data_IF_567691873995
#
_entry.id   IF_567691873995
#
_cell.length_a   1.000
_cell.length_b   1.000
_cell.length_c   1.000
_cell.angle_alpha   90.00
_cell.angle_beta   90.00
_cell.angle_gamma   90.00
#
_symmetry.space_group_name_H-M   'P 1'
#
loop_
_entity.id
_entity.type
_entity.pdbx_description
1 polymer ?
#
# COMPACT_ATOMS: atom_id res chain seq x y z
N UNK A 1 12.66 -0.28 9.07
CA UNK A 1 12.31 -2.16 9.45
C UNK A 1 10.79 -2.18 9.12
N UNK A 2 10.43 -2.65 8.16
CA UNK A 2 9.08 -3.00 7.80
C UNK A 2 8.34 -4.40 8.86
N UNK A 3 7.41 -4.19 8.86
CA UNK A 3 6.59 -5.21 9.80
C UNK A 3 5.44 -6.07 9.60
N UNK A 4 5.22 -6.79 9.53
CA UNK A 4 3.57 -7.78 9.22
C UNK A 4 2.64 -6.98 8.55
N UNK A 5 2.25 -5.80 9.51
CA UNK A 5 1.37 -5.23 9.47
C UNK A 5 1.68 -4.01 8.09
N UNK A 6 2.19 -3.37 7.49
CA UNK A 6 2.66 -2.64 6.45
C UNK A 6 2.37 -3.34 5.03
N UNK A 7 2.92 -5.08 5.49
CA UNK A 7 2.53 -6.15 4.15
C UNK A 7 1.23 -6.43 4.21
N UNK A 8 0.52 -6.60 5.00
CA UNK A 8 -1.16 -6.76 4.97
C UNK A 8 -1.71 -5.33 4.87
N UNK A 9 -1.13 -4.59 5.14
CA UNK A 9 -1.81 -2.91 4.19
C UNK A 9 -1.67 -2.85 2.71
N UNK A 10 -0.27 -3.29 2.45
CA UNK A 10 0.00 -3.32 1.12
C UNK A 10 -1.03 -4.56 -0.14
N UNK A 11 -0.85 -5.42 0.82
CA UNK A 11 -2.15 -6.56 0.31
C UNK A 11 -3.39 -6.28 0.17
N UNK A 12 -3.46 -5.80 1.03
CA UNK A 12 -5.31 -5.07 1.41
C UNK A 12 -5.39 -3.87 0.06
N UNK A 13 -5.04 -2.95 -0.05
CA UNK A 13 -4.47 -2.00 -0.79
C UNK A 13 -4.88 -2.46 -2.16
N UNK A 14 -4.03 -3.53 -2.37
CA UNK A 14 -4.10 -4.56 -4.11
C UNK A 14 -5.34 -5.25 -3.72
N UNK A 15 -5.78 -5.68 -2.96
CA UNK A 15 -7.20 -6.66 -3.33
C UNK A 15 -8.38 -5.40 -2.70
N UNK A 16 -8.86 -4.67 -2.13
CA UNK A 16 -9.68 -3.45 -2.41
C UNK A 16 -9.46 -2.28 -3.52
N UNK A 17 -8.31 -2.72 -4.23
CA UNK A 17 -8.14 -1.84 -5.53
C UNK A 17 -8.29 -0.28 -5.27
N UNK A 18 -8.03 0.36 -3.78
CA UNK A 18 -7.89 1.66 -3.14
C UNK A 18 -7.67 1.65 -1.58
N UNK A 19 -6.88 2.91 -1.64
CA UNK A 19 -6.50 3.22 -0.23
C UNK A 19 -7.93 3.55 0.76
N UNK A 20 -8.47 3.94 0.29
CA UNK A 20 -9.79 4.48 1.49
C UNK A 20 -10.42 3.21 1.34
N UNK A 21 -10.74 2.44 0.44
CA UNK A 21 -11.65 1.00 1.01
C UNK A 21 -10.65 0.43 1.43
N UNK A 22 -9.01 0.31 1.38
CA UNK A 22 -8.20 -0.71 2.71
C UNK A 22 -8.77 -0.15 4.20
N UNK A 23 -8.35 1.00 3.92
CA UNK A 23 -8.69 1.33 5.27
C UNK A 23 -9.93 0.91 6.09
N UNK A 24 -11.08 1.25 4.92
CA UNK A 24 -12.69 0.62 5.99
C UNK A 24 -12.13 -0.85 6.43
N UNK A 25 -11.48 -1.48 5.21
CA UNK A 25 -11.53 -3.30 5.35
C UNK A 25 -10.87 -3.38 6.36
N UNK A 26 -9.95 -2.52 7.04
CA UNK A 26 -8.59 -3.03 8.15
C UNK A 26 -9.27 -1.82 9.17
N UNK A 27 -10.04 -1.08 9.14
CA UNK A 27 -10.46 -0.82 10.68
C UNK A 27 -9.37 0.87 11.16
N UNK A 28 -8.61 1.07 10.06
CA UNK A 28 -7.86 2.17 10.06
C UNK A 28 -7.99 3.41 9.15
N UNK A 29 -7.70 4.65 9.43
CA UNK A 29 -7.44 5.81 8.76
C UNK A 29 -7.06 5.73 7.61
N UNK A 30 -7.60 6.33 6.29
CA UNK A 30 -6.43 6.44 4.89
C UNK A 30 -5.29 7.07 4.87
N UNK A 31 -5.33 7.85 6.37
CA UNK A 31 -3.89 8.50 5.97
C UNK A 31 -2.48 7.35 6.88
N UNK A 32 -3.03 6.47 7.42
CA UNK A 32 -2.57 5.60 8.32
C UNK A 32 -1.85 4.37 7.29
N UNK A 33 -2.74 3.90 6.30
CA UNK A 33 -2.94 3.13 4.87
C UNK A 33 -1.49 3.43 4.39
N UNK A 34 -1.98 5.02 4.27
CA UNK A 34 -0.55 5.89 3.17
C UNK A 34 0.54 5.70 3.77
N UNK A 35 0.72 5.79 5.69
CA UNK A 35 1.59 6.10 6.06
C UNK A 35 2.39 4.50 6.17
N UNK A 36 2.15 3.45 6.26
CA UNK A 36 2.56 1.91 6.05
C UNK A 36 3.07 1.61 4.37
N UNK A 37 2.55 2.16 3.21
CA UNK A 37 2.68 2.35 1.80
C UNK A 37 4.01 2.83 1.88
N UNK A 38 3.92 4.23 2.44
CA UNK A 38 5.31 4.81 2.18
C UNK A 38 6.81 4.38 2.82
N UNK A 39 6.15 3.91 4.29
CA UNK A 39 7.31 2.98 4.72
C UNK A 39 7.87 1.64 4.45
N UNK A 40 6.72 0.98 3.25
CA UNK A 40 7.33 0.23 2.70
C UNK A 40 8.37 0.60 1.42
N UNK A 41 7.61 1.69 0.61
CA UNK A 41 8.53 2.14 -0.91
C UNK A 41 9.85 3.06 -0.07
N UNK A 42 9.77 3.56 1.27
CA UNK A 42 11.46 4.01 1.55
C UNK A 42 12.25 2.49 2.15
N UNK A 43 11.95 1.42 2.44
CA UNK A 43 12.46 0.51 2.76
C UNK A 43 13.34 -0.66 1.38
N UNK A 44 12.22 -0.29 0.55
CA UNK A 44 12.18 -1.09 -1.01
C UNK A 44 13.22 -0.36 -1.76
N UNK A 45 13.18 0.97 -1.55
CA UNK A 45 14.17 2.08 -2.66
C UNK A 45 13.54 2.28 -4.15
N UNK A 46 11.59 1.57 -3.99
CA UNK A 46 11.13 2.14 -5.34
C UNK A 46 9.64 2.01 -4.99
N UNK A 47 8.50 3.57 -5.63
CA UNK A 47 7.48 3.20 -5.65
C UNK A 47 6.62 2.12 -5.96
N UNK A 48 5.57 1.82 -4.94
CA UNK A 48 4.90 0.81 -5.19
C UNK A 48 3.18 0.92 -5.99
N UNK A 49 2.49 2.33 -5.83
CA UNK A 49 1.99 2.53 -6.36
C UNK A 49 1.80 3.90 -7.51
N UNK A 50 1.55 4.05 -8.69
CA UNK A 50 1.85 5.09 -9.35
C UNK A 50 1.32 6.48 -8.66
N UNK A 51 2.03 7.63 -8.74
CA UNK A 51 1.21 8.97 -8.56
C UNK A 51 0.27 8.81 -9.26
N UNK A 52 -1.17 9.22 -8.86
CA UNK A 52 -2.58 9.19 -9.95
C UNK A 52 -3.45 8.53 -9.15
N UNK A 53 -4.51 9.13 -8.98
CA UNK A 53 -5.28 8.56 -8.59
C UNK A 53 -5.61 7.22 -8.92
N UNK A 54 -6.05 6.22 -8.03
CA UNK A 54 -6.29 5.02 -7.97
C UNK A 54 -5.18 4.04 -8.38
N UNK A 55 -5.15 3.03 -7.33
CA UNK A 55 -4.51 1.38 -7.01
C UNK A 55 -3.85 0.88 -8.32
N UNK A 56 -3.52 1.41 -8.92
CA UNK A 56 -2.50 1.21 -10.37
C UNK A 56 -1.25 0.39 -9.58
N UNK A 57 -0.86 -0.62 -9.40
CA UNK A 57 0.51 -0.83 -9.10
C UNK A 57 1.34 -0.79 -10.54
N UNK A 58 2.77 -0.32 -9.62
CA UNK A 58 3.75 -0.11 -10.67
C UNK A 58 4.10 -1.48 -11.17
N UNK A 59 4.80 -1.93 -11.91
CA UNK A 59 5.55 -2.77 -12.21
C UNK A 59 6.64 -3.64 -11.30
N UNK A 60 6.89 -2.45 -10.81
CA UNK A 60 7.72 -3.49 -9.55
C UNK A 60 6.73 -3.95 -8.36
N UNK A 61 5.54 -2.92 -7.96
CA UNK A 61 5.05 -3.31 -7.30
C UNK A 61 3.58 -4.63 -7.32
N UNK A 62 3.92 -5.06 -8.69
CA UNK A 62 3.29 -6.35 -9.21
C UNK A 62 4.51 -7.68 -9.21
N UNK A 63 5.82 -7.37 -9.35
CA UNK A 63 6.47 -8.62 -8.97
C UNK A 63 6.74 -8.35 -7.27
N UNK A 64 6.22 -7.42 -6.29
CA UNK A 64 6.21 -7.55 -5.10
C UNK A 64 5.38 -8.25 -4.64
N UNK A 65 4.17 -8.57 -5.27
CA UNK A 65 3.13 -9.67 -4.84
C UNK A 65 3.42 -11.10 -4.70
#
# INVERSE_FOLDING_TARGET
MIDIKELVTFKTVVEQQGFSAAADFLGYSQPNITKHIKKIEEYVGFELFVRGWFSSLTKQGELFL
#
